data_IF_006738838605
#
_entry.id   IF_006738838605
#
_cell.length_a   1.000
_cell.length_b   1.000
_cell.length_c   1.000
_cell.angle_alpha   90.00
_cell.angle_beta   90.00
_cell.angle_gamma   90.00
#
_symmetry.space_group_name_H-M   'P 1'
#
loop_
_entity.id
_entity.type
_entity.pdbx_description
1 polymer ?
#
# COMPACT_ATOMS: atom_id res chain seq x y z
N UNK A 1 5.74 4.53 17.88
CA UNK A 1 4.05 5.14 17.78
C UNK A 1 3.98 5.21 19.21
N UNK A 2 4.58 6.23 20.34
CA UNK A 2 4.02 6.60 21.27
C UNK A 2 2.84 7.74 20.62
N UNK A 3 1.68 7.81 21.09
CA UNK A 3 0.54 8.46 20.67
C UNK A 3 0.13 8.68 19.59
N UNK A 4 0.32 7.67 18.12
CA UNK A 4 -0.34 8.11 16.84
C UNK A 4 -0.02 8.87 15.89
N UNK A 5 1.50 9.08 16.34
CA UNK A 5 2.20 10.50 15.70
C UNK A 5 3.28 10.00 15.01
N UNK A 6 3.54 8.71 14.53
CA UNK A 6 4.43 8.08 13.46
C UNK A 6 3.56 7.20 12.70
N UNK A 7 3.94 7.22 11.42
CA UNK A 7 3.70 6.12 10.50
C UNK A 7 4.77 5.15 9.87
N UNK A 8 3.91 3.70 9.83
CA UNK A 8 5.03 3.20 9.80
C UNK A 8 5.00 2.36 8.79
N UNK A 9 5.53 2.33 7.26
CA UNK A 9 5.44 1.82 6.30
C UNK A 9 6.21 0.47 6.55
N UNK A 10 4.87 -0.58 5.78
CA UNK A 10 5.14 -1.90 5.88
C UNK A 10 5.05 -2.34 4.20
N UNK A 11 6.28 -2.86 3.86
CA UNK A 11 6.73 -3.14 2.44
C UNK A 11 5.84 -4.78 2.34
N UNK A 12 5.16 -5.32 1.75
CA UNK A 12 4.66 -6.81 1.31
C UNK A 12 5.53 -7.17 0.08
N UNK A 13 6.42 -7.86 -0.15
CA UNK A 13 6.62 -8.58 -0.88
C UNK A 13 5.72 -9.67 -2.00
N UNK A 14 5.67 -9.75 -2.65
CA UNK A 14 5.20 -10.99 -3.73
C UNK A 14 3.60 -11.01 -2.53
N UNK A 15 2.67 -10.15 -2.82
CA UNK A 15 1.43 -10.20 -1.55
C UNK A 15 0.36 -11.28 -1.66
N UNK A 16 0.36 -11.41 -3.42
CA UNK A 16 -0.22 -12.62 -3.64
C UNK A 16 -0.31 -14.11 -3.88
N UNK A 17 1.16 -14.16 -2.72
CA UNK A 17 1.52 -15.97 -2.54
C UNK A 17 1.73 -16.39 -1.34
N UNK A 18 0.91 -15.17 -0.31
CA UNK A 18 1.34 -15.22 0.63
C UNK A 18 -0.25 -15.44 1.29
N UNK A 19 -0.58 -16.57 2.36
CA UNK A 19 -1.90 -16.41 3.27
C UNK A 19 -2.10 -15.15 3.61
N UNK A 20 -3.85 -15.03 4.09
CA UNK A 20 -3.76 -13.39 4.87
C UNK A 20 -3.59 -13.69 6.42
N UNK A 21 -3.32 -15.03 7.33
CA UNK A 21 -2.94 -14.99 8.20
C UNK A 21 -1.23 -14.57 8.10
N UNK A 22 -0.54 -14.97 6.98
CA UNK A 22 0.77 -14.61 7.06
C UNK A 22 1.14 -12.63 7.27
N UNK A 23 0.54 -12.84 6.10
CA UNK A 23 0.39 -10.78 6.05
C UNK A 23 0.19 -10.01 7.51
N UNK A 24 -1.23 -11.02 8.33
CA UNK A 24 -1.54 -9.82 9.03
C UNK A 24 -0.38 -10.06 10.42
N UNK A 25 0.03 -11.51 10.21
CA UNK A 25 1.51 -11.43 11.18
C UNK A 25 2.78 -10.66 10.80
N UNK A 26 3.13 -10.36 9.94
CA UNK A 26 4.03 -9.55 8.78
C UNK A 26 3.86 -8.17 9.51
N UNK A 27 2.41 -7.90 9.28
CA UNK A 27 2.26 -6.12 9.44
C UNK A 27 1.88 -6.10 11.13
N UNK A 28 1.60 -6.61 11.89
CA UNK A 28 1.63 -6.90 13.71
C UNK A 28 3.25 -6.78 14.17
N UNK A 29 3.72 -7.73 13.40
CA UNK A 29 5.17 -7.82 13.88
C UNK A 29 6.24 -6.38 13.99
N UNK A 30 5.75 -6.05 12.45
CA UNK A 30 6.26 -4.47 12.52
C UNK A 30 5.63 -3.51 12.83
N UNK A 31 4.41 -3.56 13.40
CA UNK A 31 3.71 -2.44 13.79
C UNK A 31 3.89 -2.70 15.53
N UNK A 32 4.28 -3.51 16.16
CA UNK A 32 4.72 -4.16 17.04
C UNK A 32 6.25 -3.43 17.53
N UNK A 33 6.92 -3.98 16.35
CA UNK A 33 8.85 -3.32 16.96
C UNK A 33 8.53 -1.78 16.66
N UNK A 34 7.93 -0.76 15.47
CA UNK A 34 8.11 0.02 15.41
C UNK A 34 6.98 1.02 16.65
N UNK A 35 6.39 -0.01 17.29
CA UNK A 35 5.76 0.85 18.96
C UNK A 35 7.09 0.92 19.58
N UNK A 36 7.81 -0.39 19.94
CA UNK A 36 8.55 -0.87 21.10
C UNK A 36 9.76 0.66 20.67
N UNK A 37 9.84 1.27 19.71
CA UNK A 37 11.04 1.72 19.54
C UNK A 37 12.43 1.41 19.03
N UNK A 38 12.52 -0.09 18.53
CA UNK A 38 13.51 -1.01 17.94
C UNK A 38 13.84 -1.28 16.47
N UNK A 39 13.21 -0.07 15.78
CA UNK A 39 13.24 0.14 14.52
C UNK A 39 14.59 0.54 14.47
N UNK A 40 15.79 -0.16 14.20
CA UNK A 40 17.09 0.28 14.52
C UNK A 40 17.29 1.19 12.60
N UNK A 41 16.58 0.93 11.95
CA UNK A 41 16.63 1.00 10.25
C UNK A 41 16.19 2.70 9.96
N UNK A 42 15.60 3.64 11.07
CA UNK A 42 15.38 4.69 10.67
C UNK A 42 16.89 5.80 11.04
N UNK A 43 17.55 5.33 11.48
CA UNK A 43 18.36 6.06 12.71
C UNK A 43 20.06 6.00 12.45
N UNK A 44 20.39 4.71 11.33
CA UNK A 44 22.20 4.75 11.15
C UNK A 44 21.85 4.81 10.02
N UNK A 45 22.51 6.05 9.14
CA UNK A 45 23.02 5.51 7.81
C UNK A 45 23.87 7.10 7.54
N UNK A 46 24.11 7.61 7.82
CA UNK A 46 25.18 8.41 7.14
C UNK A 46 26.62 8.51 7.64
N UNK A 47 27.72 7.58 7.73
CA UNK A 47 28.69 7.47 8.44
C UNK A 47 29.61 8.24 7.56
N UNK A 48 29.07 8.51 6.07
CA UNK A 48 30.49 9.31 5.54
C UNK A 48 30.37 10.94 5.20
N UNK A 49 29.23 11.20 6.20
CA UNK A 49 28.76 12.77 6.18
C UNK A 49 29.61 13.01 7.49
N UNK A 50 30.16 12.46 7.94
CA UNK A 50 31.47 12.63 9.06
C UNK A 50 32.80 13.21 8.21
N UNK A 51 32.56 12.52 7.53
CA UNK A 51 34.04 12.92 6.29
C UNK A 51 34.31 13.30 5.61
N UNK A 52 33.62 13.58 4.53
CA UNK A 52 33.31 13.87 3.21
C UNK A 52 32.48 14.91 2.97
N UNK A 53 33.05 16.16 2.22
CA UNK A 53 32.65 17.33 2.82
C UNK A 53 31.42 17.63 1.29
N UNK A 54 30.69 18.66 2.08
CA UNK A 54 29.03 18.62 0.95
C UNK A 54 28.99 18.43 -0.08
N UNK A 55 30.24 19.64 -0.65
CA UNK A 55 30.10 19.60 -2.16
C UNK A 55 30.25 18.14 -3.03
N UNK A 56 30.90 17.21 -2.49
CA UNK A 56 31.18 15.70 -2.62
C UNK A 56 29.91 14.94 -2.92
N UNK A 57 29.34 15.31 -1.18
CA UNK A 57 28.16 14.76 -0.94
C UNK A 57 26.59 14.53 -1.40
N UNK A 58 27.06 15.94 -1.85
CA UNK A 58 25.45 16.72 -2.66
C UNK A 58 25.33 15.34 -3.74
N UNK A 59 26.39 15.68 -4.60
CA UNK A 59 26.02 14.34 -6.17
C UNK A 59 26.09 13.07 -5.64
N UNK A 60 26.98 13.10 -5.02
CA UNK A 60 26.86 10.96 -4.59
C UNK A 60 25.35 10.71 -4.04
N UNK A 61 24.67 11.66 -2.96
CA UNK A 61 23.76 11.45 -2.51
C UNK A 61 22.30 11.52 -3.33
N UNK A 62 22.50 12.63 -4.42
CA UNK A 62 21.33 12.37 -5.89
C UNK A 62 21.76 11.01 -6.71
N UNK A 63 23.07 10.60 -7.09
CA UNK A 63 22.80 9.64 -7.45
C UNK A 63 22.71 8.36 -6.75
N UNK A 64 22.92 8.41 -5.44
CA UNK A 64 22.72 7.04 -4.63
C UNK A 64 21.39 7.12 -4.83
N UNK A 65 20.40 8.10 -4.62
CA UNK A 65 18.91 8.16 -4.68
C UNK A 65 18.20 7.94 -5.91
N UNK A 66 19.08 8.47 -6.80
CA UNK A 66 17.98 7.96 -8.05
C UNK A 66 18.84 6.59 -8.55
N UNK A 67 19.83 6.07 -8.01
CA UNK A 67 19.73 4.72 -8.38
C UNK A 67 18.62 3.66 -7.31
N UNK A 68 18.54 3.92 -6.07
CA UNK A 68 17.19 3.71 -5.45
C UNK A 68 16.00 3.54 -5.75
N UNK A 69 15.86 4.77 -5.85
CA UNK A 69 14.09 5.24 -6.47
C UNK A 69 14.01 4.82 -7.93
N UNK A 70 14.93 4.62 -9.43
CA UNK A 70 14.18 4.52 -10.73
C UNK A 70 14.88 2.95 -10.74
N UNK A 71 16.23 2.81 -10.24
CA UNK A 71 16.44 1.44 -10.29
C UNK A 71 16.22 0.29 -9.81
N UNK A 72 15.58 0.38 -8.51
CA UNK A 72 15.47 0.00 -7.22
C UNK A 72 16.50 -0.42 -6.60
N UNK A 73 17.37 -0.15 -6.83
CA UNK A 73 18.87 -0.69 -5.65
C UNK A 73 18.98 -0.50 -4.75
N UNK A 74 18.73 -1.57 -4.23
CA UNK A 74 19.61 -1.11 -2.58
C UNK A 74 21.23 -0.13 -2.51
N UNK A 75 21.16 0.93 -1.67
CA UNK A 75 22.61 1.59 -1.69
C UNK A 75 22.60 2.29 -0.25
N UNK A 76 23.70 1.24 0.37
CA UNK A 76 23.24 1.18 1.69
C UNK A 76 23.91 2.81 2.46
N UNK A 77 25.24 3.15 1.40
CA UNK A 77 25.88 4.30 1.43
C UNK A 77 25.41 5.48 1.52
N UNK A 78 23.63 5.58 1.26
CA UNK A 78 22.89 6.79 1.38
C UNK A 78 21.87 6.42 2.40
N UNK A 79 21.70 5.07 2.85
CA UNK A 79 20.38 4.76 3.14
C UNK A 79 19.13 4.15 2.53
N UNK A 80 19.26 4.10 1.50
CA UNK A 80 18.12 4.06 0.37
C UNK A 80 18.21 2.97 0.00
N UNK A 81 17.00 2.38 0.26
CA UNK A 81 16.73 1.01 -0.23
C UNK A 81 15.62 1.42 -1.23
N UNK A 82 15.64 0.23 -2.15
CA UNK A 82 15.31 -0.04 -3.32
C UNK A 82 13.95 -0.26 -3.51
N UNK A 83 13.35 -0.65 -2.55
CA UNK A 83 12.24 -1.02 -2.21
C UNK A 83 11.00 -0.02 -1.12
N UNK A 84 11.76 0.91 -1.36
CA UNK A 84 10.89 1.92 -0.39
C UNK A 84 9.94 2.73 -0.71
N UNK A 85 9.55 2.35 -2.24
CA UNK A 85 8.37 2.92 -2.87
C UNK A 85 7.70 2.00 -3.61
N UNK A 86 6.79 1.38 -3.47
CA UNK A 86 6.12 -0.10 -3.90
C UNK A 86 5.10 0.73 -5.02
N UNK A 87 4.75 0.08 -6.16
CA UNK A 87 4.05 1.02 -7.24
C UNK A 87 2.33 0.58 -6.57
N UNK A 88 2.51 -0.04 -5.51
CA UNK A 88 0.59 0.17 -4.89
C UNK A 88 0.68 0.80 -3.35
N UNK A 89 0.49 1.56 -3.10
CA UNK A 89 0.50 2.05 -1.80
C UNK A 89 -1.36 1.72 -0.91
N UNK A 90 -1.45 1.49 0.39
CA UNK A 90 -2.17 1.47 0.92
C UNK A 90 -2.37 1.79 2.06
N UNK A 91 -2.88 3.16 2.45
CA UNK A 91 -3.46 3.71 3.60
C UNK A 91 -4.61 3.18 4.40
N UNK A 92 -4.17 3.44 5.83
CA UNK A 92 -5.64 3.42 6.57
C UNK A 92 -5.78 4.66 7.51
N UNK A 93 -6.66 5.93 6.42
CA UNK A 93 -7.33 6.68 7.61
C UNK A 93 -8.51 6.71 8.54
N UNK A 94 -9.17 5.52 8.45
CA UNK A 94 -10.26 5.16 8.91
C UNK A 94 -10.15 5.34 10.46
N UNK A 95 -8.90 4.71 10.80
CA UNK A 95 -8.41 4.67 11.86
C UNK A 95 -7.99 6.05 12.41
N UNK A 96 -8.21 6.99 12.28
CA UNK A 96 -8.31 8.59 12.63
C UNK A 96 -9.27 9.20 12.22
N UNK A 97 -10.89 8.31 12.14
CA UNK A 97 -11.91 8.58 12.15
C UNK A 97 -11.93 9.15 10.85
N UNK A 98 -11.49 9.84 9.88
CA UNK A 98 -11.72 10.03 8.49
C UNK A 98 -12.60 9.37 7.72
N UNK A 99 -13.40 9.66 6.54
CA UNK A 99 -13.77 8.81 6.06
C UNK A 99 -13.38 9.26 4.16
N UNK A 100 -12.61 10.04 4.08
CA UNK A 100 -12.19 10.22 2.57
C UNK A 100 -10.59 11.26 2.86
N UNK A 101 -10.12 10.29 2.00
CA UNK A 101 -8.87 11.19 1.91
C UNK A 101 -8.03 11.22 0.88
N UNK A 102 -7.35 12.36 0.52
CA UNK A 102 -6.55 11.91 -1.05
C UNK A 102 -5.14 12.66 -0.75
N UNK A 103 -4.68 11.05 -0.84
CA UNK A 103 -3.28 11.19 -0.20
C UNK A 103 -2.63 11.45 -1.83
N UNK A 104 -1.57 12.30 -1.85
CA UNK A 104 -0.61 12.37 -3.28
C UNK A 104 0.38 11.36 -3.18
N UNK A 105 0.49 11.30 -4.48
CA UNK A 105 1.70 9.97 -5.11
C UNK A 105 3.05 10.49 -4.72
N UNK A 106 3.64 9.41 -3.73
CA UNK A 106 5.06 9.75 -3.66
C UNK A 106 5.77 10.27 -5.70
N UNK A 107 6.90 10.72 -5.51
CA UNK A 107 7.92 10.92 -6.61
C UNK A 107 7.87 9.31 -7.38
N UNK A 108 7.88 9.05 -8.80
CA UNK A 108 8.42 8.17 -9.56
C UNK A 108 8.02 6.54 -9.55
N UNK A 109 8.11 6.33 -8.40
CA UNK A 109 7.59 4.89 -8.62
C UNK A 109 6.18 4.30 -8.52
N UNK A 110 5.49 4.74 -7.20
CA UNK A 110 4.03 4.45 -6.95
C UNK A 110 3.18 5.15 -8.20
N UNK A 111 2.17 3.87 -8.47
CA UNK A 111 1.34 4.06 -9.75
C UNK A 111 -0.07 4.11 -9.25
N UNK A 112 -0.65 4.15 -7.51
CA UNK A 112 -1.29 3.55 -7.38
C UNK A 112 -1.23 4.04 -5.59
N UNK A 113 -2.28 5.19 -5.09
CA UNK A 113 -2.39 5.26 -3.49
C UNK A 113 -3.57 5.14 -3.50
N UNK A 114 -4.17 3.90 -2.34
CA UNK A 114 -5.57 4.05 -1.59
C UNK A 114 -5.38 3.92 -0.65
N UNK A 115 -6.66 4.96 -0.20
CA UNK A 115 -7.05 5.22 0.99
C UNK A 115 -8.21 4.97 1.61
N UNK A 116 -8.00 4.29 2.73
CA UNK A 116 -9.28 3.33 3.42
C UNK A 116 -9.77 4.07 4.56
N UNK A 117 -10.93 4.65 4.48
CA UNK A 117 -11.99 5.66 5.18
C UNK A 117 -12.48 4.82 6.49
N UNK A 118 -12.95 5.17 7.49
CA UNK A 118 -13.60 4.82 8.33
C UNK A 118 -14.82 3.98 8.05
N UNK A 119 -14.91 2.83 8.51
CA UNK A 119 -16.79 2.10 8.33
C UNK A 119 -17.35 2.64 9.49
N UNK A 120 -18.67 2.94 8.68
CA UNK A 120 -19.18 3.68 9.12
C UNK A 120 -20.74 3.33 8.87
N UNK A 121 -21.95 3.17 9.53
CA UNK A 121 -23.28 2.88 9.61
C UNK A 121 -23.73 4.10 8.78
N UNK A 122 -24.72 3.75 7.62
CA UNK A 122 -24.86 4.38 6.87
C UNK A 122 -26.62 4.00 6.06
N UNK A 123 -27.57 4.66 5.61
CA UNK A 123 -28.51 4.04 5.18
C UNK A 123 -28.15 4.03 3.84
N UNK A 124 -28.71 2.82 2.85
CA UNK A 124 -28.36 1.99 1.74
C UNK A 124 -29.42 1.69 1.05
N UNK A 125 -29.91 1.73 -0.54
CA UNK A 125 -30.95 0.87 -0.59
C UNK A 125 -29.97 -0.40 -1.09
N UNK A 126 -30.88 -1.38 -0.72
CA UNK A 126 -30.23 -3.12 -1.14
C UNK A 126 -32.01 -3.35 -1.41
N UNK A 127 -31.62 -4.18 -2.88
CA UNK A 127 -33.35 -4.62 -2.96
C UNK A 127 -34.27 -3.67 -3.16
N UNK A 128 -34.42 -2.51 -3.00
CA UNK A 128 -35.80 -2.25 -3.34
C UNK A 128 -35.83 -1.20 -2.25
N UNK A 129 -35.45 -1.44 -1.04
CA UNK A 129 -35.27 -0.95 0.73
C UNK A 129 -34.46 -0.30 1.38
N UNK A 130 -34.71 0.57 2.08
CA UNK A 130 -33.74 1.62 2.74
C UNK A 130 -33.26 0.46 4.16
N UNK A 131 -31.38 0.17 3.82
CA UNK A 131 -31.28 -0.88 5.13
C UNK A 131 -30.31 -0.20 5.88
N UNK A 132 -29.95 -0.34 7.20
CA UNK A 132 -28.60 0.44 7.59
C UNK A 132 -27.49 -0.78 7.33
N UNK A 133 -26.64 0.25 7.04
CA UNK A 133 -25.30 -1.06 6.05
C UNK A 133 -23.87 -0.28 7.05
N UNK A 134 -23.08 -0.90 6.67
CA UNK A 134 -21.64 -0.86 7.37
C UNK A 134 -20.95 -0.79 6.24
N UNK A 135 -20.74 0.82 5.92
CA UNK A 135 -19.93 1.41 4.35
C UNK A 135 -18.81 2.14 4.96
N UNK A 136 -17.94 1.90 3.61
CA UNK A 136 -16.58 2.23 4.08
C UNK A 136 -16.36 2.71 2.62
N UNK A 137 -15.33 4.24 2.59
CA UNK A 137 -15.29 5.02 1.20
C UNK A 137 -13.84 4.77 0.96
N UNK A 138 -13.61 3.52 -0.29
CA UNK A 138 -12.25 4.24 -0.57
C UNK A 138 -11.70 5.06 -1.53
N UNK A 139 -10.91 5.77 -1.69
CA UNK A 139 -10.17 6.99 -2.30
C UNK A 139 -8.99 6.31 -3.29
N UNK A 140 -9.12 5.87 -4.49
CA UNK A 140 -8.03 5.99 -4.70
C UNK A 140 -7.29 7.29 -6.02
N UNK A 141 -6.23 7.13 -5.74
CA UNK A 141 -5.22 7.98 -6.42
C UNK A 141 -4.32 7.30 -7.19
N UNK A 142 -4.60 8.05 -8.72
CA UNK A 142 -3.81 7.25 -9.84
C UNK A 142 -3.06 8.27 -10.79
N UNK A 143 -1.30 7.67 -11.16
CA UNK A 143 -1.08 8.41 -11.88
C UNK A 143 -1.11 7.81 -13.03
N UNK A 144 -1.83 9.24 -14.05
CA UNK A 144 -2.68 8.88 -15.17
C UNK A 144 -1.21 8.88 -16.34
N UNK A 145 -0.26 9.38 -16.45
CA UNK A 145 0.82 8.89 -16.95
C UNK A 145 1.24 7.69 -17.12
N UNK A 146 0.81 6.60 -15.92
CA UNK A 146 0.73 4.80 -16.22
C UNK A 146 0.40 4.30 -16.36
N UNK A 147 -1.35 5.29 -16.70
CA UNK A 147 -2.39 4.33 -17.51
C UNK A 147 -3.84 5.65 -17.22
N UNK A 148 -4.75 5.22 -17.74
CA UNK A 148 -6.25 5.58 -17.98
C UNK A 148 -7.06 4.74 -17.50
N UNK A 149 -8.00 5.75 -16.56
CA UNK A 149 -8.98 4.67 -15.70
C UNK A 149 -9.85 3.90 -16.21
N UNK A 150 -9.92 3.52 -17.35
CA UNK A 150 -10.76 2.44 -18.30
C UNK A 150 -9.51 1.11 -17.62
N UNK A 151 -8.57 0.97 -17.50
CA UNK A 151 -7.86 0.43 -17.30
C UNK A 151 -8.09 -0.13 -15.84
N UNK A 152 -7.84 0.64 -15.01
CA UNK A 152 -8.04 0.62 -13.29
C UNK A 152 -9.04 0.02 -12.87
N UNK A 153 -9.83 0.53 -13.52
CA UNK A 153 -11.83 0.49 -13.46
C UNK A 153 -12.19 -1.24 -12.39
N UNK A 154 -11.62 -1.74 -13.62
CA UNK A 154 -11.64 -3.32 -13.53
C UNK A 154 -11.26 -3.92 -12.04
N UNK A 155 -10.00 -3.71 -12.10
CA UNK A 155 -9.40 -3.97 -10.78
C UNK A 155 -9.88 -3.48 -9.31
N UNK A 156 -10.61 -2.33 -9.45
CA UNK A 156 -11.46 -1.76 -8.12
C UNK A 156 -12.62 -2.36 -7.67
N UNK A 157 -13.70 -2.42 -9.30
CA UNK A 157 -14.55 -3.49 -9.08
C UNK A 157 -14.15 -4.98 -8.58
N UNK A 158 -13.41 -5.47 -8.82
CA UNK A 158 -12.61 -6.93 -8.22
C UNK A 158 -12.57 -6.58 -6.50
N UNK A 159 -11.69 -5.58 -6.28
CA UNK A 159 -11.60 -5.29 -4.88
C UNK A 159 -12.44 -4.94 -3.86
N UNK A 160 -13.82 -4.39 -4.85
CA UNK A 160 -15.05 -4.17 -4.02
C UNK A 160 -15.66 -5.42 -3.92
N UNK A 161 -15.68 -6.42 -5.22
CA UNK A 161 -16.45 -7.47 -4.53
C UNK A 161 -15.97 -8.66 -3.55
N UNK A 162 -14.40 -8.63 -3.38
CA UNK A 162 -13.65 -9.47 -2.72
C UNK A 162 -14.24 -8.40 -1.43
N UNK A 163 -14.08 -7.42 -1.62
CA UNK A 163 -14.79 -6.68 0.13
C UNK A 163 -16.22 -7.18 0.66
N UNK A 164 -16.94 -6.92 -0.37
CA UNK A 164 -18.44 -7.39 -0.28
C UNK A 164 -18.74 -8.67 0.19
N UNK A 165 -17.41 -9.94 -0.36
CA UNK A 165 -17.81 -11.30 -0.23
C UNK A 165 -16.31 -11.57 0.73
N UNK A 166 -16.07 -11.58 1.72
CA UNK A 166 -14.15 -12.26 1.74
C UNK A 166 -14.14 -13.12 1.40
N UNK A 167 -15.14 -14.72 1.60
CA UNK A 167 -15.23 -15.80 1.73
C UNK A 167 -14.58 -16.08 -0.10
N UNK A 168 -14.55 -15.22 -0.74
CA UNK A 168 -13.57 -15.13 -2.28
C UNK A 168 -12.44 -14.85 -2.27
N UNK A 169 -11.38 -14.59 -1.25
CA UNK A 169 -10.10 -14.30 -1.07
C UNK A 169 -9.89 -15.29 -0.78
N UNK A 170 -9.90 -16.28 -0.10
CA UNK A 170 -9.26 -17.71 0.06
C UNK A 170 -9.73 -18.69 -0.89
N UNK A 171 -10.61 -18.32 -2.15
CA UNK A 171 -11.03 -19.35 -3.27
C UNK A 171 -9.78 -18.71 -4.08
N UNK A 172 -9.49 -17.86 -4.73
CA UNK A 172 -8.55 -17.85 -5.79
C UNK A 172 -7.49 -18.19 -5.39
N UNK A 173 -7.01 -18.91 -6.36
CA UNK A 173 -5.72 -19.76 -6.70
C UNK A 173 -4.67 -19.32 -7.62
N UNK A 174 -3.17 -19.38 -7.34
CA UNK A 174 -2.40 -18.80 -8.16
C UNK A 174 -1.30 -19.99 -8.63
N UNK A 175 -0.97 -19.96 -9.49
CA UNK A 175 0.63 -20.60 -9.77
C UNK A 175 1.00 -19.91 -10.43
N UNK A 176 2.17 -19.25 -9.27
CA UNK A 176 3.23 -18.32 -9.38
C UNK A 176 3.08 -17.18 -9.51
N UNK A 177 2.16 -16.22 -10.81
CA UNK A 177 1.42 -15.08 -10.92
C UNK A 177 0.18 -15.46 -11.86
N UNK A 178 0.12 -16.52 -12.24
CA UNK A 178 -1.29 -16.90 -12.64
C UNK A 178 -1.90 -17.26 -12.04
N UNK A 179 -3.44 -16.28 -12.25
CA UNK A 179 -4.32 -17.11 -11.76
C UNK A 179 -5.12 -18.40 -12.24
N UNK A 180 -5.76 -18.76 -11.70
CA UNK A 180 -5.74 -20.00 -12.40
C UNK A 180 -7.28 -20.76 -12.21
N UNK A 181 -8.02 -19.60 -11.31
CA UNK A 181 -9.37 -19.65 -11.27
C UNK A 181 -10.02 -18.58 -11.70
N UNK A 182 -9.66 -17.69 -12.82
CA UNK A 182 -10.40 -16.23 -12.97
C UNK A 182 -11.48 -16.10 -13.39
N UNK A 183 -12.73 -17.00 -13.27
CA UNK A 183 -13.96 -16.67 -13.14
C UNK A 183 -14.82 -16.20 -11.58
N UNK A 184 -13.84 -16.33 -10.80
CA UNK A 184 -14.09 -15.71 -9.36
C UNK A 184 -14.28 -14.33 -9.79
N UNK A 185 -13.17 -13.80 -10.27
CA UNK A 185 -13.44 -12.48 -10.26
C UNK A 185 -13.81 -11.38 -11.15
N UNK A 186 -14.90 -12.31 -12.13
CA UNK A 186 -15.48 -12.20 -13.21
C UNK A 186 -16.90 -11.45 -12.65
N UNK A 187 -16.85 -10.20 -13.00
CA UNK A 187 -18.21 -8.85 -12.61
C UNK A 187 -19.47 -9.03 -12.98
N UNK A 188 -19.53 -10.27 -14.22
CA UNK A 188 -20.61 -10.23 -14.91
C UNK A 188 -21.76 -11.46 -13.78
N UNK A 189 -21.44 -12.13 -12.97
CA UNK A 189 -22.36 -12.38 -12.50
C UNK A 189 -23.12 -12.14 -11.23
N UNK A 190 -23.01 -11.18 -10.66
CA UNK A 190 -23.46 -10.50 -9.61
C UNK A 190 -24.63 -8.71 -10.23
N UNK A 191 -24.76 -9.26 -11.41
CA UNK A 191 -25.89 -8.43 -11.78
C UNK A 191 -27.41 -8.78 -11.77
#
# INVERSE_FOLDING_TARGET
>A
VKGGKDLVPVTIKTPHQKSLEDIALIVKEKASRAKSGKDDTHNKNFALADFVPSFILGPIISVGSYLALNLGWDVPIVGAKGDQYPPIIITNIGSFGLEKGFAPLPPMATAICSCMGAVKDKPWVVNGEIEVRKIMTIVHTMDHRAGDAALVVKPFKVIQKLLEDPSLLESVKYDGDKILNPEILDLKKNK
#
